data_IF_906102550785
#
_entry.id   IF_906102550785
#
_cell.length_a   1.000
_cell.length_b   1.000
_cell.length_c   1.000
_cell.angle_alpha   90.00
_cell.angle_beta   90.00
_cell.angle_gamma   90.00
#
_symmetry.space_group_name_H-M   'P 1'
#
loop_
_entity.id
_entity.type
_entity.pdbx_description
1 polymer ?
#
# COMPACT_ATOMS: atom_id res chain seq x y z
N UNK A 1 -12.47 -14.91 -36.75
CA UNK A 1 -12.36 -13.99 -35.43
C UNK A 1 -10.97 -14.55 -35.01
N UNK A 2 -9.45 -14.04 -35.51
CA UNK A 2 -8.62 -13.97 -34.52
C UNK A 2 -8.86 -13.55 -32.88
N UNK A 3 -8.94 -14.26 -31.99
CA UNK A 3 -8.82 -14.20 -30.57
C UNK A 3 -7.54 -13.34 -30.59
N UNK A 4 -7.58 -11.78 -29.94
CA UNK A 4 -6.80 -11.94 -29.22
C UNK A 4 -6.52 -12.24 -27.58
N UNK A 5 -5.62 -12.19 -27.93
CA UNK A 5 -4.87 -12.69 -26.64
C UNK A 5 -4.83 -12.21 -25.58
N UNK A 6 -5.91 -12.51 -24.44
CA UNK A 6 -6.06 -11.98 -22.99
C UNK A 6 -4.61 -11.86 -22.25
N UNK A 7 -4.54 -11.53 -22.36
CA UNK A 7 -2.82 -12.17 -21.57
C UNK A 7 -1.66 -10.62 -21.87
N UNK A 8 -2.38 -9.66 -23.53
CA UNK A 8 -1.62 -8.15 -23.52
C UNK A 8 -2.62 -7.37 -22.95
N UNK A 9 -4.12 -7.81 -22.48
CA UNK A 9 -4.92 -6.80 -21.90
C UNK A 9 -4.47 -6.46 -20.62
N UNK A 10 -4.56 -7.51 -19.84
CA UNK A 10 -4.42 -7.98 -18.37
C UNK A 10 -2.90 -7.58 -18.28
N UNK A 11 -1.96 -7.70 -19.17
CA UNK A 11 -0.30 -7.04 -18.88
C UNK A 11 -0.69 -5.32 -19.14
N UNK A 12 -1.49 -4.75 -19.94
CA UNK A 12 -1.14 -3.61 -20.09
C UNK A 12 -1.99 -2.91 -18.80
N UNK A 13 -3.35 -3.38 -17.90
CA UNK A 13 -3.78 -3.37 -17.14
C UNK A 13 -2.54 -3.25 -15.83
N UNK A 14 -2.20 -4.50 -15.61
CA UNK A 14 -1.26 -4.18 -14.28
C UNK A 14 -0.34 -3.50 -14.43
N UNK A 15 0.17 -2.87 -15.50
CA UNK A 15 1.64 -1.90 -16.38
C UNK A 15 0.91 -0.54 -15.47
N UNK A 16 -0.76 -0.52 -15.63
CA UNK A 16 -0.82 1.29 -15.00
C UNK A 16 -1.22 0.67 -14.05
N UNK A 17 -1.50 -0.14 -12.97
CA UNK A 17 -1.96 -0.53 -11.88
C UNK A 17 -0.58 0.04 -10.89
N UNK A 18 0.29 -0.69 -11.40
CA UNK A 18 1.63 -0.53 -11.26
C UNK A 18 2.68 1.07 -11.61
N UNK A 19 2.19 2.15 -12.48
CA UNK A 19 2.23 3.06 -12.74
C UNK A 19 1.89 4.14 -11.45
N UNK A 20 0.69 3.63 -10.97
CA UNK A 20 -0.41 3.83 -9.92
C UNK A 20 0.42 4.35 -8.84
N UNK A 21 0.48 2.91 -8.42
CA UNK A 21 1.45 2.69 -7.11
C UNK A 21 2.34 3.07 -7.03
N UNK A 22 3.77 3.02 -7.98
CA UNK A 22 4.96 4.11 -7.80
C UNK A 22 4.89 5.50 -7.42
N UNK A 23 3.20 5.80 -8.18
CA UNK A 23 2.82 7.78 -7.62
C UNK A 23 2.92 7.48 -5.96
N UNK A 24 1.62 6.52 -5.44
CA UNK A 24 1.43 6.45 -4.16
C UNK A 24 2.74 6.10 -2.91
N UNK A 25 3.96 5.15 -3.96
CA UNK A 25 4.77 5.01 -2.75
C UNK A 25 5.42 6.23 -2.51
N UNK A 26 5.62 6.86 -3.67
CA UNK A 26 6.72 8.17 -3.37
C UNK A 26 5.98 9.11 -2.74
N UNK A 27 4.75 9.24 -3.00
CA UNK A 27 3.80 10.45 -1.97
C UNK A 27 4.20 10.16 -0.52
N UNK A 28 4.18 8.39 -0.03
CA UNK A 28 3.98 7.77 0.97
C UNK A 28 5.33 7.81 1.78
N UNK A 29 6.24 8.01 0.77
CA UNK A 29 7.89 7.92 1.21
C UNK A 29 7.56 9.54 1.66
N UNK A 30 7.58 10.52 1.10
CA UNK A 30 7.50 11.94 1.20
C UNK A 30 6.37 12.34 3.09
N UNK A 31 5.44 11.90 3.14
CA UNK A 31 4.58 11.57 4.24
C UNK A 31 5.36 11.02 5.03
N UNK A 32 6.30 9.93 4.89
CA UNK A 32 6.70 9.69 6.33
C UNK A 32 7.72 10.11 6.42
N UNK A 33 8.46 11.62 5.77
CA UNK A 33 9.58 12.20 6.44
C UNK A 33 8.87 13.62 7.32
N UNK A 34 7.35 13.63 6.83
CA UNK A 34 7.09 15.16 7.21
C UNK A 34 6.25 14.51 8.63
N UNK A 35 6.67 13.20 9.33
CA UNK A 35 5.84 13.18 10.62
C UNK A 35 5.89 14.30 11.84
N UNK A 36 6.13 15.25 11.13
CA UNK A 36 6.24 16.67 12.31
C UNK A 36 4.55 17.26 12.43
N UNK A 37 3.78 16.67 11.48
CA UNK A 37 2.59 17.61 11.33
C UNK A 37 1.57 16.90 11.61
N UNK A 38 -0.18 17.10 12.54
CA UNK A 38 -1.14 16.22 12.95
C UNK A 38 -1.55 15.98 11.43
N UNK A 39 -1.76 16.83 10.90
CA UNK A 39 -2.46 16.87 9.19
C UNK A 39 -2.01 16.10 8.74
N UNK A 40 -0.53 15.40 8.22
CA UNK A 40 0.30 14.55 7.76
C UNK A 40 -0.18 12.91 7.83
N UNK A 41 -0.43 12.96 9.24
CA UNK A 41 -1.51 11.79 10.21
C UNK A 41 -2.30 10.95 8.99
N UNK A 42 -3.43 11.39 8.82
CA UNK A 42 -5.10 11.14 8.07
C UNK A 42 -4.27 10.26 6.79
N UNK A 43 -4.08 11.79 6.10
CA UNK A 43 -3.35 10.88 4.69
C UNK A 43 -2.40 9.97 4.88
N UNK A 44 -1.40 10.21 5.62
CA UNK A 44 -0.73 8.68 5.90
C UNK A 44 -1.01 7.27 5.62
N UNK A 45 -2.25 7.34 6.93
CA UNK A 45 -2.68 6.13 6.92
C UNK A 45 -3.99 6.22 5.70
N UNK A 46 -4.33 6.63 5.32
CA UNK A 46 -4.90 6.39 3.96
C UNK A 46 -4.33 6.26 2.97
N UNK A 47 -2.58 7.19 2.79
CA UNK A 47 -1.70 6.43 1.38
C UNK A 47 -1.63 4.98 1.85
N UNK A 48 -0.89 4.55 3.16
CA UNK A 48 -0.70 3.19 3.56
C UNK A 48 -1.82 2.18 3.08
N UNK A 49 -2.98 2.81 3.41
CA UNK A 49 -3.99 1.93 3.34
C UNK A 49 -4.37 0.99 1.90
N UNK A 50 -4.51 2.65 1.04
CA UNK A 50 -4.57 2.22 -0.35
C UNK A 50 -3.16 1.80 -1.45
N UNK A 51 -2.31 1.99 -1.05
CA UNK A 51 -0.93 1.29 -1.39
C UNK A 51 -0.99 -0.27 -1.01
N UNK A 52 -1.21 -0.59 -0.23
CA UNK A 52 -1.06 -2.02 0.51
C UNK A 52 -2.78 -2.61 -0.40
N UNK A 53 -3.61 -1.54 -0.79
CA UNK A 53 -4.72 -2.63 -1.38
C UNK A 53 -4.27 -2.49 -3.12
N UNK A 54 -3.33 -1.52 -3.27
CA UNK A 54 -3.13 -1.56 -4.95
C UNK A 54 -2.20 -2.85 -4.95
N UNK A 55 -0.70 -2.73 -4.45
CA UNK A 55 -0.24 -3.60 -3.92
C UNK A 55 -0.71 -5.29 -4.58
N UNK A 56 -1.84 -5.55 -3.22
CA UNK A 56 -2.40 -7.02 -3.44
C UNK A 56 -3.02 -7.32 -4.60
N UNK A 57 -3.60 -5.87 -4.91
CA UNK A 57 -4.47 -6.26 -6.58
C UNK A 57 -3.82 -6.86 -7.73
N UNK A 58 -2.18 -6.37 -7.59
CA UNK A 58 -1.35 -6.49 -8.55
C UNK A 58 -1.02 -7.83 -8.07
N UNK A 59 -0.57 -8.40 -6.91
CA UNK A 59 -0.21 -9.42 -6.63
C UNK A 59 -1.33 -10.47 -7.34
N UNK A 60 -2.38 -10.34 -7.34
CA UNK A 60 -3.43 -11.75 -7.85
C UNK A 60 -3.41 -11.40 -9.15
N UNK A 61 -3.12 -10.32 -10.24
CA UNK A 61 -3.25 -10.26 -11.41
C UNK A 61 -2.26 -10.69 -12.14
N UNK A 62 -1.30 -10.30 -11.38
CA UNK A 62 0.04 -11.64 -11.57
C UNK A 62 0.39 -12.99 -11.27
N UNK A 63 -0.40 -13.77 -10.31
CA UNK A 63 -0.49 -14.71 -9.85
C UNK A 63 -1.80 -15.56 -11.14
N UNK A 64 -3.12 -14.57 -11.50
CA UNK A 64 -3.72 -15.06 -12.99
C UNK A 64 -2.55 -15.05 -13.98
N UNK A 65 -1.92 -14.24 -14.26
CA UNK A 65 -0.78 -14.07 -15.75
C UNK A 65 -0.03 -15.40 -15.58
N UNK A 66 0.28 -15.92 -14.39
CA UNK A 66 1.52 -17.00 -14.31
C UNK A 66 0.78 -18.16 -14.28
N UNK A 67 -0.70 -18.19 -14.05
CA UNK A 67 -1.31 -19.51 -14.29
C UNK A 67 -1.72 -19.52 -15.85
N UNK A 68 -1.99 -18.31 -16.49
CA UNK A 68 -1.90 -18.62 -17.83
C UNK A 68 -0.61 -18.96 -18.83
N UNK A 69 0.60 -18.63 -18.11
CA UNK A 69 1.71 -19.16 -18.63
C UNK A 69 1.68 -20.87 -18.44
N UNK A 70 1.23 -21.17 -17.34
CA UNK A 70 0.84 -22.38 -16.67
C UNK A 70 0.51 -23.44 -17.68
N UNK A 71 -0.83 -22.76 -18.30
CA UNK A 71 -1.74 -23.79 -18.89
C UNK A 71 -0.94 -23.58 -20.07
N UNK A 72 -0.84 -22.48 -21.03
CA UNK A 72 0.14 -22.43 -22.34
C UNK A 72 1.35 -23.68 -22.60
N UNK A 73 1.88 -23.48 -21.16
CA UNK A 73 3.13 -24.75 -21.41
C UNK A 73 2.78 -26.44 -21.42
N UNK A 74 1.36 -26.35 -20.32
CA UNK A 74 1.04 -27.57 -20.27
C UNK A 74 0.13 -28.14 -21.70
N UNK A 75 -0.10 -27.04 -22.92
CA UNK A 75 -0.80 -27.33 -24.18
C UNK A 75 -0.20 -26.40 -24.83
N UNK A 76 1.13 -26.80 -25.37
CA UNK A 76 1.82 -25.85 -26.31
C UNK A 76 1.54 -26.28 -27.87
N UNK A 77 0.72 -26.83 -28.71
CA UNK A 77 0.02 -27.42 -29.69
C UNK A 77 -1.29 -26.61 -29.59
N UNK A 78 -2.05 -26.44 -28.80
CA UNK A 78 -3.09 -25.61 -28.77
C UNK A 78 -2.78 -24.01 -29.04
N UNK A 79 -1.79 -23.33 -28.13
CA UNK A 79 -1.86 -22.44 -28.16
C UNK A 79 -0.90 -21.22 -29.25
N UNK A 80 0.31 -22.15 -29.71
CA UNK A 80 1.03 -22.05 -30.74
C UNK A 80 1.92 -20.59 -30.39
N UNK A 81 2.19 -20.51 -29.08
CA UNK A 81 3.04 -19.29 -28.72
C UNK A 81 4.34 -19.78 -28.43
N UNK A 82 5.23 -18.45 -29.06
CA UNK A 82 6.53 -18.75 -29.20
C UNK A 82 7.70 -18.82 -28.18
N UNK A 83 8.42 -19.23 -27.95
CA UNK A 83 9.50 -19.91 -26.66
C UNK A 83 10.29 -18.01 -26.22
N UNK A 84 10.09 -17.48 -27.13
CA UNK A 84 10.63 -15.98 -27.04
C UNK A 84 9.33 -15.24 -26.37
N UNK A 85 8.43 -15.44 -26.89
CA UNK A 85 7.31 -14.92 -25.80
C UNK A 85 7.17 -15.52 -24.65
N UNK A 86 7.16 -16.95 -24.71
CA UNK A 86 6.56 -17.34 -23.04
C UNK A 86 7.66 -16.77 -22.12
N UNK A 87 8.69 -16.44 -22.57
CA UNK A 87 10.21 -15.88 -21.79
C UNK A 87 9.86 -14.65 -21.83
N UNK A 88 9.58 -13.78 -22.42
CA UNK A 88 9.09 -12.44 -22.30
C UNK A 88 8.09 -12.27 -21.31
N UNK A 89 6.80 -13.14 -21.63
CA UNK A 89 5.69 -13.28 -20.21
C UNK A 89 6.26 -13.40 -18.83
N UNK A 90 6.93 -14.18 -18.44
CA UNK A 90 8.25 -14.52 -17.49
C UNK A 90 8.45 -13.12 -17.17
N UNK A 91 9.87 -13.05 -17.93
CA UNK A 91 10.34 -12.10 -17.59
C UNK A 91 10.08 -10.60 -16.85
N UNK A 92 8.51 -10.12 -18.04
CA UNK A 92 7.29 -9.42 -17.12
C UNK A 92 6.97 -9.81 -15.64
N UNK A 93 6.21 -10.92 -15.70
CA UNK A 93 6.03 -11.10 -14.57
C UNK A 93 7.00 -11.09 -13.16
N UNK A 94 8.52 -11.63 -13.14
CA UNK A 94 9.37 -11.29 -12.31
C UNK A 94 9.46 -9.76 -11.97
N UNK A 95 9.79 -9.35 -13.19
CA UNK A 95 10.10 -8.02 -12.73
C UNK A 95 9.08 -7.22 -11.48
N UNK A 96 7.59 -7.17 -12.24
CA UNK A 96 6.96 -6.40 -11.49
C UNK A 96 6.47 -7.14 -10.54
N UNK A 97 6.86 -8.46 -9.59
CA UNK A 97 6.45 -9.39 -8.62
C UNK A 97 8.28 -8.72 -7.33
N UNK A 98 9.29 -8.41 -8.10
CA UNK A 98 9.94 -7.76 -7.80
C UNK A 98 10.21 -6.36 -7.07
N UNK A 99 9.73 -5.77 -8.05
CA UNK A 99 9.10 -4.41 -7.40
C UNK A 99 7.84 -3.88 -6.73
N UNK A 100 6.94 -5.16 -6.49
CA UNK A 100 6.17 -5.29 -5.89
C UNK A 100 6.64 -5.64 -4.19
N UNK A 101 7.07 -6.78 -4.30
CA UNK A 101 7.76 -7.13 -3.31
C UNK A 101 9.00 -6.06 -2.66
N UNK A 102 9.46 -5.21 -3.13
CA UNK A 102 10.77 -4.17 -3.22
C UNK A 102 9.37 -3.19 -2.24
N UNK A 103 8.16 -2.47 -2.73
CA UNK A 103 7.55 -1.56 -1.95
C UNK A 103 7.15 -2.34 -0.62
N UNK A 104 6.42 -3.09 -0.79
CA UNK A 104 6.08 -4.31 0.78
C UNK A 104 6.86 -4.14 1.39
N UNK A 105 8.40 -4.26 1.54
CA UNK A 105 9.23 -5.03 2.24
C UNK A 105 9.46 -3.15 3.29
N UNK A 106 9.79 -2.37 2.23
CA UNK A 106 9.65 -0.80 2.45
C UNK A 106 9.01 -0.52 3.31
N UNK A 107 7.61 -1.10 3.12
CA UNK A 107 6.55 -0.06 3.85
C UNK A 107 6.16 -1.06 5.49
N UNK A 108 6.87 -2.10 5.33
CA UNK A 108 6.78 -2.91 6.45
C UNK A 108 8.22 -2.61 7.62
N UNK A 109 9.25 -2.68 7.03
CA UNK A 109 9.99 -1.73 7.97
C UNK A 109 9.64 -0.44 8.32
N UNK A 110 9.20 0.29 7.79
CA UNK A 110 9.32 1.85 8.40
C UNK A 110 8.06 1.65 9.68
N UNK A 111 6.85 0.59 9.47
CA UNK A 111 6.17 0.11 11.36
C UNK A 111 7.29 -0.08 11.98
N UNK A 112 8.34 -0.97 11.79
CA UNK A 112 9.12 -0.89 12.62
C UNK A 112 9.97 -0.24 13.78
N UNK A 113 10.30 0.49 12.84
CA UNK A 113 10.89 2.30 13.32
C UNK A 113 10.21 2.77 14.12
N UNK A 114 8.85 2.77 13.83
CA UNK A 114 7.73 3.84 14.73
C UNK A 114 7.37 2.79 16.17
N UNK A 115 7.98 1.85 16.06
CA UNK A 115 7.69 0.83 17.42
C UNK A 115 8.73 1.19 18.86
N UNK A 116 9.91 0.37 17.61
CA UNK A 116 11.36 0.98 18.68
C UNK A 116 11.25 2.13 18.82
N UNK A 117 11.16 3.56 18.29
CA UNK A 117 10.94 4.86 18.62
C UNK A 117 10.27 5.54 19.57
N UNK A 118 8.73 4.61 19.96
CA UNK A 118 8.10 4.15 21.31
C UNK A 118 8.45 3.58 21.83
N UNK A 119 9.76 2.59 21.98
CA UNK A 119 9.75 1.72 22.97
C UNK A 119 11.16 2.23 23.75
N UNK A 120 11.87 3.17 22.91
CA UNK A 120 13.00 3.91 23.29
C UNK A 120 12.77 5.51 24.21
N UNK A 121 11.41 5.55 24.43
CA UNK A 121 11.20 6.57 25.16
C UNK A 121 11.60 6.56 27.12
N UNK A 122 12.56 6.36 27.71
CA UNK A 122 12.68 6.20 29.04
C UNK A 122 11.65 7.14 29.93
N UNK A 123 11.01 6.59 30.00
CA UNK A 123 10.44 6.97 31.59
C UNK A 123 11.18 7.09 32.32
N UNK A 124 11.83 8.41 32.55
CA UNK A 124 12.51 8.78 33.85
C UNK A 124 11.24 9.33 34.79
N UNK A 125 11.18 7.89 35.50
CA UNK A 125 10.40 8.15 36.70
C UNK A 125 11.35 7.71 37.89
N UNK A 126 11.40 8.38 39.09
CA UNK A 126 12.45 8.97 39.87
C UNK A 126 12.00 7.77 40.97
N UNK A 127 13.03 7.04 41.13
CA UNK A 127 13.47 5.88 42.33
C UNK A 127 14.61 5.81 42.86
N UNK A 128 15.34 6.10 43.95
CA UNK A 128 16.75 6.26 44.47
C UNK A 128 16.97 4.51 45.08
N UNK A 129 18.23 4.12 44.23
CA UNK A 129 18.82 2.83 44.24
C UNK A 129 19.31 2.13 44.92
N UNK A 130 18.81 1.39 46.40
CA UNK A 130 19.30 0.22 46.94
C UNK A 130 20.48 -0.61 46.53
N UNK A 131 21.84 -0.31 46.34
CA UNK A 131 22.61 -0.75 46.25
C UNK A 131 22.63 -2.37 46.79
N UNK A 132 23.44 -3.08 45.49
CA UNK A 132 23.54 -4.85 46.17
C UNK A 132 24.87 -5.45 45.07
N UNK A 133 26.22 -5.95 46.09
CA UNK A 133 26.76 -6.39 45.12
C UNK A 133 26.69 -7.97 44.61
N UNK A 134 27.93 -8.18 43.77
CA UNK A 134 28.98 -9.48 43.86
C UNK A 134 29.65 -9.54 43.03
N UNK A 135 30.77 -10.92 42.80
CA UNK A 135 31.84 -11.05 42.03
C UNK A 135 31.50 -11.64 41.00
N UNK A 136 32.91 -12.01 39.81
CA UNK A 136 32.99 -13.25 39.25
C UNK A 136 34.27 -12.92 37.70
N UNK A 137 35.36 -13.59 38.69
CA UNK A 137 37.05 -13.62 37.56
C UNK A 137 36.75 -14.46 36.13
N UNK A 138 37.59 -13.87 35.55
CA UNK A 138 38.52 -15.13 34.60
C UNK A 138 39.94 -14.58 33.84
N UNK A 139 40.56 -15.81 33.63
CA UNK A 139 41.64 -15.53 33.38
C UNK A 139 42.07 -16.74 32.32
N UNK A 140 43.12 -16.21 31.35
CA UNK A 140 43.57 -16.79 29.99
C UNK A 140 44.51 -18.35 30.19
N UNK A 141 44.40 -18.71 28.82
CA UNK A 141 45.54 -19.68 28.34
C UNK A 141 45.30 -20.43 27.11
N UNK A 142 46.02 -20.39 26.12
CA UNK A 142 47.34 -19.90 25.36
C UNK A 142 47.08 -20.66 24.19
N UNK A 143 48.36 -20.35 23.61
CA UNK A 143 49.49 -20.68 21.86
C UNK A 143 49.88 -22.46 22.51
N UNK A 144 49.63 -23.33 21.43
CA UNK A 144 51.18 -23.95 20.54
C UNK A 144 51.09 -24.24 19.61
N UNK A 145 51.54 -23.72 18.66
CA UNK A 145 52.83 -24.75 17.40
C UNK A 145 52.49 -26.14 16.67
N UNK A 146 52.39 -26.50 15.65
CA UNK A 146 53.10 -27.28 14.84
C UNK A 146 53.24 -26.89 13.34
N UNK A 147 54.46 -27.12 12.94
CA UNK A 147 55.20 -27.73 11.38
C UNK A 147 54.49 -27.48 9.94
N UNK A 148 55.44 -26.43 9.61
CA UNK A 148 55.00 -25.97 7.83
C UNK A 148 55.48 -26.69 6.81
N UNK A 149 54.27 -27.38 6.23
CA UNK A 149 54.53 -28.39 4.91
C UNK A 149 54.09 -27.17 3.64
N UNK A 150 55.33 -26.54 3.11
CA UNK A 150 54.36 -25.32 2.07
C UNK A 150 53.26 -26.25 0.75
N UNK A 151 53.08 -27.30 0.78
CA UNK A 151 52.24 -27.70 0.01
C UNK A 151 50.55 -28.19 0.88
N UNK A 152 50.83 -27.51 2.28
CA UNK A 152 49.49 -27.77 2.97
C UNK A 152 49.12 -26.54 2.86
N UNK A 153 49.71 -25.33 2.92
CA UNK A 153 49.18 -23.94 2.92
C UNK A 153 48.46 -23.62 2.08
N UNK A 154 48.42 -23.67 1.11
CA UNK A 154 47.58 -23.97 -0.52
C UNK A 154 46.68 -24.45 -0.76
N UNK A 155 46.57 -25.67 0.51
CA UNK A 155 45.23 -26.63 0.37
C UNK A 155 44.45 -26.01 1.59
N UNK A 156 44.95 -26.02 2.76
CA UNK A 156 44.35 -24.65 3.62
C UNK A 156 43.83 -23.66 3.27
N UNK A 157 44.50 -23.27 2.73
CA UNK A 157 43.97 -21.74 2.40
C UNK A 157 42.54 -21.57 1.22
N UNK A 158 42.94 -22.60 0.31
CA UNK A 158 41.35 -23.07 -0.54
C UNK A 158 40.97 -22.94 0.25
N UNK A 159 40.91 -24.55 1.21
CA UNK A 159 39.43 -24.92 2.07
C UNK A 159 38.82 -24.11 2.89
N UNK A 160 39.44 -23.29 3.75
CA UNK A 160 39.42 -21.87 4.68
C UNK A 160 38.56 -20.71 3.95
N UNK A 161 39.11 -20.72 2.74
CA UNK A 161 38.07 -20.06 2.02
C UNK A 161 37.02 -20.10 0.98
N UNK A 162 36.87 -21.51 0.89
CA UNK A 162 35.38 -22.36 0.35
C UNK A 162 34.31 -22.57 2.01
N UNK A 163 35.54 -22.92 3.31
CA UNK A 163 34.45 -22.56 4.21
C UNK A 163 34.05 -21.51 5.12
N UNK A 164 34.50 -20.29 4.76
CA UNK A 164 34.20 -18.94 4.86
C UNK A 164 33.02 -18.76 3.58
N UNK A 165 33.16 -18.94 2.32
CA UNK A 165 31.79 -19.09 1.09
C UNK A 165 30.67 -19.59 1.74
N UNK A 166 30.62 -20.85 2.68
CA UNK A 166 29.50 -21.71 3.18
C UNK A 166 29.19 -21.05 4.11
N UNK A 167 29.73 -20.80 4.82
CA UNK A 167 29.15 -20.43 6.11
C UNK A 167 28.25 -18.48 6.21
N UNK A 168 28.86 -18.11 4.88
CA UNK A 168 28.48 -16.67 4.57
C UNK A 168 27.03 -17.15 3.88
N UNK A 169 27.01 -18.17 2.96
CA UNK A 169 25.84 -18.87 2.40
C UNK A 169 24.20 -19.33 3.59
N UNK A 170 25.30 -20.45 4.83
CA UNK A 170 24.45 -20.45 6.01
C UNK A 170 23.81 -19.60 6.41
N UNK A 171 24.28 -18.16 6.71
CA UNK A 171 24.12 -17.22 7.62
C UNK A 171 23.26 -16.26 6.69
N UNK A 172 22.95 -16.13 5.53
CA UNK A 172 22.47 -15.94 4.35
C UNK A 172 20.40 -16.93 4.36
N UNK A 173 20.79 -17.71 4.12
CA UNK A 173 19.62 -18.57 4.28
C UNK A 173 19.15 -19.09 5.69
N UNK A 174 19.86 -18.12 7.24
CA UNK A 174 19.23 -18.49 8.33
C UNK A 174 18.57 -16.90 8.79
N UNK A 175 18.63 -15.94 7.74
CA UNK A 175 18.13 -14.54 7.73
C UNK A 175 17.02 -14.60 7.32
N UNK A 176 16.64 -15.58 5.76
CA UNK A 176 15.69 -15.33 5.05
C UNK A 176 14.82 -16.45 5.93
N UNK A 177 15.31 -17.37 6.52
CA UNK A 177 14.36 -18.65 7.58
C UNK A 177 13.58 -17.53 8.69
N UNK A 178 14.68 -16.92 9.34
CA UNK A 178 13.89 -15.87 10.30
C UNK A 178 12.47 -14.65 9.60
N UNK A 179 13.23 -14.23 8.30
CA UNK A 179 12.26 -13.69 7.56
C UNK A 179 11.13 -13.97 7.45
N UNK A 180 10.64 -15.45 6.66
CA UNK A 180 9.90 -16.65 6.81
C UNK A 180 8.82 -16.60 7.60
N UNK A 181 9.57 -16.83 8.88
CA UNK A 181 9.13 -16.68 9.93
C UNK A 181 7.89 -16.11 9.98
N UNK A 182 8.82 -14.83 10.14
CA UNK A 182 8.00 -13.53 10.70
C UNK A 182 6.78 -13.42 9.58
N UNK A 183 6.37 -13.88 7.96
CA UNK A 183 5.76 -13.65 6.92
C UNK A 183 4.75 -14.54 7.34
N UNK A 184 5.67 -15.32 7.77
CA UNK A 184 4.17 -16.54 7.91
C UNK A 184 3.41 -16.21 8.90
N UNK A 185 3.86 -15.61 10.23
CA UNK A 185 3.26 -14.52 11.00
C UNK A 185 2.10 -13.41 10.63
N UNK A 186 2.90 -12.86 9.99
CA UNK A 186 2.11 -11.76 9.51
C UNK A 186 0.48 -12.03 8.46
N UNK A 187 1.36 -13.26 7.83
CA UNK A 187 -0.45 -13.70 6.73
C UNK A 187 -1.09 -14.11 7.74
N UNK A 188 -0.95 -14.92 9.18
CA UNK A 188 -1.63 -15.19 9.73
C UNK A 188 -2.58 -14.07 10.51
N UNK A 189 -2.16 -12.79 11.04
CA UNK A 189 -2.63 -11.94 11.51
C UNK A 189 -3.43 -11.26 10.80
N UNK A 190 -2.70 -10.60 9.33
CA UNK A 190 -3.57 -10.19 8.03
C UNK A 190 -4.71 -11.11 7.67
N UNK A 191 -5.34 -12.22 7.81
CA UNK A 191 -6.05 -12.86 8.01
C UNK A 191 -7.26 -12.72 9.43
N UNK A 192 -6.76 -12.59 10.16
CA UNK A 192 -7.63 -12.14 11.32
C UNK A 192 -7.92 -10.81 10.91
N UNK A 193 -7.34 -9.99 10.52
CA UNK A 193 -7.66 -8.58 10.21
C UNK A 193 -8.59 -8.17 9.22
N UNK A 194 -8.19 -9.09 8.29
CA UNK A 194 -9.48 -9.16 7.23
C UNK A 194 -11.10 -9.15 7.69
N UNK A 195 -10.97 -10.22 8.79
CA UNK A 195 -12.45 -10.59 9.50
C UNK A 195 -13.08 -9.22 10.14
N UNK A 196 -12.10 -8.95 10.96
CA UNK A 196 -12.07 -7.45 11.60
C UNK A 196 -13.09 -6.02 10.66
N UNK A 197 -12.28 -6.16 9.36
CA UNK A 197 -12.24 -4.83 8.81
C UNK A 197 -13.38 -5.54 8.02
N UNK A 198 -14.14 -6.32 7.42
CA UNK A 198 -15.40 -6.69 7.24
C UNK A 198 -16.14 -5.90 8.08
N UNK A 199 -16.15 -5.97 9.36
CA UNK A 199 -17.24 -5.60 10.43
C UNK A 199 -17.24 -4.56 10.11
N UNK A 200 -16.23 -3.40 9.74
CA UNK A 200 -15.94 -1.99 9.78
C UNK A 200 -16.35 -1.82 8.26
N UNK A 201 -16.31 -2.28 7.32
CA UNK A 201 -17.12 -2.22 6.02
C UNK A 201 -18.60 -1.55 6.12
N UNK A 202 -19.08 -2.79 7.43
CA UNK A 202 -20.40 -2.62 7.04
C UNK A 202 -20.82 -1.50 8.07
N UNK A 203 -19.76 -0.84 8.49
CA UNK A 203 -20.78 0.27 9.39
C UNK A 203 -19.91 1.39 8.19
N UNK A 204 -19.10 1.74 7.90
CA UNK A 204 -19.08 2.46 6.65
C UNK A 204 -20.28 2.04 5.67
N UNK A 205 -20.15 1.40 4.88
CA UNK A 205 -21.77 1.01 4.27
C UNK A 205 -23.03 1.94 4.66
N UNK A 206 -22.93 1.97 6.36
CA UNK A 206 -24.03 2.03 7.12
C UNK A 206 -24.23 3.88 6.64
N UNK A 207 -22.81 4.70 7.43
CA UNK A 207 -22.64 5.78 6.89
C UNK A 207 -23.21 6.65 6.00
N UNK A 208 -22.30 5.62 4.98
CA UNK A 208 -22.19 6.19 3.39
C UNK A 208 -24.16 6.12 2.89
N UNK A 209 -24.90 5.54 3.21
CA UNK A 209 -26.16 5.31 3.35
C UNK A 209 -26.66 6.48 4.06
N UNK A 210 -26.82 7.03 5.31
CA UNK A 210 -27.22 7.60 6.13
C UNK A 210 -26.40 9.22 5.75
N UNK A 211 -25.20 9.34 4.34
CA UNK A 211 -24.97 10.63 3.79
C UNK A 211 -25.45 10.65 2.55
N UNK A 212 -26.26 9.56 1.87
CA UNK A 212 -27.03 9.56 0.41
C UNK A 212 -27.92 9.99 1.04
N UNK A 213 -28.73 9.47 1.93
CA UNK A 213 -30.25 10.22 2.21
C UNK A 213 -29.93 11.82 2.97
N UNK A 214 -29.35 11.83 3.37
CA UNK A 214 -29.07 13.73 4.05
C UNK A 214 -28.42 14.31 2.49
N UNK A 215 -27.92 13.62 1.66
CA UNK A 215 -27.51 14.41 0.53
C UNK A 215 -29.11 14.89 -0.13
N UNK A 216 -29.78 13.50 -0.39
CA UNK A 216 -30.98 13.30 -1.27
C UNK A 216 -32.13 14.58 -0.96
N UNK A 217 -32.06 14.31 0.59
CA UNK A 217 -32.75 15.71 1.48
C UNK A 217 -32.32 16.87 1.20
N UNK A 218 -31.17 17.01 0.92
CA UNK A 218 -30.16 18.41 0.65
C UNK A 218 -30.78 18.73 -0.48
N UNK A 219 -30.93 18.08 -1.22
CA UNK A 219 -31.13 18.27 -2.82
C UNK A 219 -32.32 18.33 -3.49
N UNK A 220 -33.10 17.80 -2.42
CA UNK A 220 -34.42 18.34 -2.57
C UNK A 220 -35.19 19.16 -1.73
N UNK A 221 -34.42 20.07 -0.97
CA UNK A 221 -34.51 21.43 -0.48
C UNK A 221 -33.92 22.45 -1.41
N UNK A 222 -32.67 21.86 -1.77
CA UNK A 222 -32.13 22.51 -2.96
C UNK A 222 -33.10 23.11 -4.32
N UNK A 223 -33.86 21.57 -4.67
CA UNK A 223 -34.96 22.30 -6.06
C UNK A 223 -36.16 22.89 -5.59
N UNK A 224 -36.32 22.93 -4.56
CA UNK A 224 -37.41 23.30 -4.07
C UNK A 224 -37.01 24.72 -3.42
N UNK A 225 -35.88 25.10 -3.20
CA UNK A 225 -35.50 26.89 -2.67
C UNK A 225 -35.56 27.45 -4.26
N UNK A 226 -34.40 26.86 -4.89
CA UNK A 226 -34.89 27.11 -6.63
C UNK A 226 -36.25 27.46 -7.21
N UNK A 227 -37.21 26.69 -6.85
CA UNK A 227 -38.52 26.49 -7.51
C UNK A 227 -39.34 27.85 -6.46
N UNK A 228 -38.90 27.86 -5.12
CA UNK A 228 -39.71 28.98 -4.28
C UNK A 228 -39.39 30.30 -5.06
N UNK A 229 -37.91 30.50 -5.75
CA UNK A 229 -37.90 31.94 -5.75
C UNK A 229 -38.22 33.12 -6.95
N UNK A 230 -39.17 32.12 -7.56
CA UNK A 230 -39.97 33.29 -8.55
C UNK A 230 -41.29 32.55 -8.77
N UNK A 231 -42.43 32.76 -8.42
CA UNK A 231 -43.54 32.67 -9.24
C UNK A 231 -44.62 33.94 -9.33
N UNK A 232 -45.55 33.90 -7.81
CA UNK A 232 -46.77 34.81 -7.82
C UNK A 232 -46.23 36.41 -7.01
N UNK A 233 -45.22 36.34 -6.13
CA UNK A 233 -45.41 37.42 -5.81
C UNK A 233 -44.92 38.57 -6.55
N UNK A 234 -44.01 37.87 -7.60
CA UNK A 234 -42.96 38.93 -8.40
C UNK A 234 -44.12 38.93 -9.49
N UNK A 235 -44.78 38.14 -10.25
CA UNK A 235 -45.65 38.17 -11.21
C UNK A 235 -46.77 39.29 -10.58
N UNK A 236 -47.27 39.07 -9.25
CA UNK A 236 -48.13 40.09 -8.53
C UNK A 236 -47.72 41.63 -8.38
N UNK A 237 -46.90 41.69 -8.28
CA UNK A 237 -46.17 43.13 -8.00
C UNK A 237 -45.23 43.26 -9.50
N UNK A 238 -44.93 43.07 -10.67
CA UNK A 238 -45.32 43.29 -11.99
C UNK A 238 -46.73 43.40 -12.72
N UNK A 239 -47.65 42.88 -12.31
CA UNK A 239 -48.94 43.52 -12.53
C UNK A 239 -49.88 44.77 -12.15
N UNK A 240 -49.29 44.97 -10.97
CA UNK A 240 -49.67 45.56 -10.07
C UNK A 240 -49.43 46.97 -10.91
N UNK A 241 -47.58 47.22 -10.92
CA UNK A 241 -46.86 47.94 -11.15
C UNK A 241 -47.49 48.51 -12.84
N UNK A 242 -47.62 47.72 -13.85
CA UNK A 242 -48.24 47.77 -15.25
C UNK A 242 -49.42 48.36 -15.31
N UNK A 243 -50.23 48.10 -14.39
CA UNK A 243 -51.80 48.58 -13.95
C UNK A 243 -51.26 49.89 -13.81
N UNK A 244 -50.87 50.67 -12.75
CA UNK A 244 -50.33 51.89 -12.23
C UNK A 244 -49.96 52.83 -13.18
N UNK A 245 -49.29 52.60 -14.14
CA UNK A 245 -48.35 52.83 -15.49
C UNK A 245 -49.65 53.14 -16.49
N UNK A 246 -50.65 52.03 -16.83
CA UNK A 246 -51.64 52.58 -18.10
C UNK A 246 -52.41 53.23 -17.20
N UNK A 247 -52.73 53.43 -16.05
CA UNK A 247 -53.62 54.58 -15.48
C UNK A 247 -52.74 55.75 -15.44
N UNK A 248 -51.71 56.39 -15.78
CA UNK A 248 -50.75 56.95 -15.61
C UNK A 248 -51.02 58.16 -16.96
N UNK A 249 -50.95 56.48 -17.65
CA UNK A 249 -50.86 57.16 -19.43
C UNK A 249 -52.30 57.69 -19.61
N UNK A 250 -53.62 57.11 -19.35
CA UNK A 250 -54.73 57.16 -19.59
C UNK A 250 -55.19 59.07 -19.20
N UNK A 251 -54.36 59.15 -18.06
CA UNK A 251 -55.04 60.16 -17.39
C UNK A 251 -54.04 61.48 -18.01
N UNK A 252 -53.01 61.27 -18.57
CA UNK A 252 -52.30 62.51 -19.22
C UNK A 252 -52.43 62.26 -20.76
N UNK A 253 -53.35 61.00 -20.99
CA UNK A 253 -53.96 61.67 -22.71
C UNK A 253 -55.29 62.36 -21.98
N UNK A 254 -56.00 62.30 -20.86
CA UNK A 254 -57.12 62.63 -20.76
C UNK A 254 -57.35 64.47 -20.33
N UNK A 255 -56.48 64.64 -19.43
CA UNK A 255 -55.63 66.27 -19.00
C UNK A 255 -55.34 67.00 -20.15
#
# INVERSE_FOLDING_TARGET
MTFEDPFFVVKEEVAKALNKTRGLFRRWLELQEDIRSNISKDELEWTTTELRNALRSIDWDLEDLDDTISIVEKNPSKFKIDNKELTSRRNFIELTRDEVKHMKDKMNYSRGRDRDRTARQPLLDNSPVRAATSHGTTKYSKLENEIDSPNRHFLDSAVSQQNHLLQTQDDQLDMISHSLGSLKTVSRQIGSELDEQAVMLDEFGSELDNTDSKLDSTMKKVAKVLHISNDRRQWIAIGVLTCLLILVIVLFNLL
#
